data_IF_757580516925
#
_entry.id   IF_757580516925
#
_cell.length_a   1.000
_cell.length_b   1.000
_cell.length_c   1.000
_cell.angle_alpha   90.00
_cell.angle_beta   90.00
_cell.angle_gamma   90.00
#
_symmetry.space_group_name_H-M   'P 1'
#
loop_
_entity.id
_entity.type
_entity.pdbx_description
1 polymer ?
#
# COMPACT_ATOMS: atom_id res chain seq x y z
N UNK A 1 30.24 11.49 15.74
CA UNK A 1 28.87 12.64 15.31
C UNK A 1 27.51 11.16 16.06
N UNK A 2 27.22 11.41 17.37
CA UNK A 2 26.05 10.43 17.64
C UNK A 2 24.48 10.23 16.55
N UNK A 3 24.60 8.91 16.39
CA UNK A 3 23.61 8.89 15.40
C UNK A 3 21.93 9.45 16.36
N UNK A 4 21.44 10.15 15.64
CA UNK A 4 20.07 10.80 15.95
C UNK A 4 19.03 9.66 16.87
N UNK A 5 19.26 8.05 15.88
CA UNK A 5 18.67 6.71 16.67
C UNK A 5 18.98 6.04 17.55
N UNK A 6 19.86 6.89 18.48
CA UNK A 6 20.75 5.72 19.37
C UNK A 6 20.00 5.88 20.85
N UNK A 7 19.35 6.93 20.82
CA UNK A 7 18.81 7.01 22.84
C UNK A 7 17.28 7.32 22.62
N UNK A 8 16.74 7.77 21.73
CA UNK A 8 15.00 8.18 21.83
C UNK A 8 14.07 7.20 21.30
N UNK A 9 15.02 6.52 20.08
CA UNK A 9 13.90 5.64 19.15
C UNK A 9 14.09 4.14 20.04
N UNK A 10 15.13 3.85 20.05
CA UNK A 10 15.48 2.76 21.07
C UNK A 10 14.39 2.38 21.98
N UNK A 11 13.81 3.79 22.89
CA UNK A 11 12.80 3.84 24.12
C UNK A 11 11.53 3.59 23.19
N UNK A 12 11.17 3.66 21.95
CA UNK A 12 9.96 3.18 21.57
C UNK A 12 9.19 1.71 21.85
N UNK A 13 10.33 1.21 21.58
CA UNK A 13 10.29 -0.15 21.74
C UNK A 13 10.15 -1.23 22.92
N UNK A 14 10.72 -0.49 24.10
CA UNK A 14 10.84 -1.13 25.45
C UNK A 14 12.36 -1.43 25.38
N UNK A 15 13.11 -1.65 26.51
CA UNK A 15 14.10 -2.78 26.67
C UNK A 15 13.84 -4.15 26.46
N UNK A 16 13.37 -4.49 25.35
CA UNK A 16 13.03 -5.75 24.57
C UNK A 16 14.65 -5.86 23.64
N UNK A 17 15.47 -6.88 24.84
CA UNK A 17 16.92 -7.07 24.05
C UNK A 17 17.05 -7.90 22.62
N UNK A 18 16.05 -8.29 21.68
CA UNK A 18 15.68 -9.04 20.66
C UNK A 18 15.53 -8.07 19.18
N UNK A 19 14.80 -6.69 19.66
CA UNK A 19 14.33 -5.66 19.04
C UNK A 19 15.72 -4.75 18.97
N UNK A 20 16.45 -4.76 20.21
CA UNK A 20 17.95 -3.78 20.00
C UNK A 20 19.11 -4.49 19.67
N UNK A 21 19.28 -5.84 19.26
CA UNK A 21 20.04 -6.56 18.90
C UNK A 21 19.57 -6.42 17.07
N UNK A 22 18.59 -6.28 16.89
CA UNK A 22 18.33 -5.85 15.35
C UNK A 22 18.44 -5.02 15.14
N UNK A 23 18.38 -3.92 15.94
CA UNK A 23 18.64 -2.60 15.41
C UNK A 23 20.48 -2.46 15.57
N UNK A 24 20.62 -2.98 16.18
CA UNK A 24 22.17 -2.59 16.04
C UNK A 24 23.03 -3.53 14.87
N UNK A 25 22.34 -4.58 14.66
CA UNK A 25 22.93 -5.22 13.18
C UNK A 25 22.61 -4.39 11.58
N UNK A 26 21.94 -3.58 11.91
CA UNK A 26 21.31 -2.60 10.97
C UNK A 26 21.70 -1.57 10.87
N UNK A 27 21.96 -1.22 12.14
CA UNK A 27 23.11 0.14 12.15
C UNK A 27 24.75 0.22 11.62
N UNK A 28 24.78 -0.43 11.72
CA UNK A 28 26.80 -0.31 11.05
C UNK A 28 26.55 -0.11 9.86
N UNK A 29 27.70 0.51 9.61
CA UNK A 29 28.01 1.11 8.17
C UNK A 29 28.62 -0.24 7.77
N UNK A 30 28.10 -0.65 6.05
CA UNK A 30 28.27 -1.77 5.40
C UNK A 30 28.62 -1.09 4.23
N UNK A 31 29.63 -1.94 3.60
CA UNK A 31 29.67 -1.96 1.98
C UNK A 31 28.49 -2.86 1.61
N UNK A 32 28.38 -3.04 0.45
CA UNK A 32 27.08 -3.62 -0.18
C UNK A 32 27.23 -4.81 -0.09
N UNK A 33 28.06 -5.40 -0.48
CA UNK A 33 28.31 -7.01 -0.25
C UNK A 33 28.09 -7.20 1.43
N UNK A 34 28.82 -6.57 2.08
CA UNK A 34 28.28 -6.76 3.38
C UNK A 34 26.65 -6.43 3.86
N UNK A 35 26.17 -5.69 3.30
CA UNK A 35 24.99 -4.84 3.52
C UNK A 35 24.09 -6.49 3.00
N UNK A 36 24.26 -6.90 2.10
CA UNK A 36 23.80 -8.32 1.46
C UNK A 36 24.07 -9.75 2.38
N UNK A 37 25.26 -9.90 2.99
CA UNK A 37 25.52 -11.30 3.84
C UNK A 37 24.80 -10.65 5.36
N UNK A 38 24.35 -9.26 5.56
CA UNK A 38 23.32 -9.12 7.01
C UNK A 38 21.69 -9.62 6.77
N UNK A 39 21.09 -9.20 5.75
CA UNK A 39 20.13 -9.68 5.15
C UNK A 39 20.20 -11.39 5.78
N UNK A 40 21.32 -11.93 5.51
CA UNK A 40 20.76 -13.33 5.82
C UNK A 40 20.94 -14.10 7.64
N UNK A 41 21.39 -13.27 8.40
CA UNK A 41 21.27 -12.81 9.84
C UNK A 41 20.49 -12.52 10.21
N UNK A 42 19.39 -11.61 9.25
CA UNK A 42 17.95 -11.17 9.90
C UNK A 42 16.87 -12.34 10.14
N UNK A 43 16.17 -12.37 10.92
CA UNK A 43 15.05 -13.61 11.13
C UNK A 43 14.11 -12.63 10.63
N UNK A 44 13.59 -12.77 9.80
CA UNK A 44 12.32 -11.84 8.55
C UNK A 44 10.70 -12.15 8.84
N UNK A 45 10.35 -13.10 10.18
CA UNK A 45 9.13 -13.14 10.58
C UNK A 45 9.01 -12.21 11.75
N UNK A 46 9.42 -11.19 12.24
CA UNK A 46 9.41 -10.61 13.69
C UNK A 46 8.36 -10.73 14.26
N UNK A 47 7.94 -11.85 14.76
CA UNK A 47 7.01 -12.59 15.24
C UNK A 47 6.88 -11.83 16.65
N UNK A 48 7.75 -11.23 17.67
CA UNK A 48 7.68 -10.84 19.02
C UNK A 48 7.70 -9.28 18.36
N UNK A 49 7.92 -8.67 17.24
CA UNK A 49 8.44 -7.10 16.78
C UNK A 49 7.30 -6.18 17.35
N UNK A 50 7.55 -4.95 17.68
CA UNK A 50 6.36 -4.05 17.65
C UNK A 50 6.09 -3.35 16.26
N UNK A 51 4.95 -3.66 15.55
CA UNK A 51 4.62 -2.96 14.29
C UNK A 51 3.64 -1.78 14.35
N UNK A 52 3.52 -1.12 15.50
CA UNK A 52 1.87 -0.25 15.95
C UNK A 52 2.20 0.34 16.60
N UNK A 53 3.33 1.58 16.07
CA UNK A 53 4.48 2.99 16.76
C UNK A 53 3.64 4.03 16.40
N UNK A 54 3.64 5.13 17.28
CA UNK A 54 3.52 6.56 16.34
C UNK A 54 2.33 6.60 15.26
N UNK A 55 2.44 7.49 14.06
CA UNK A 55 2.11 7.46 13.12
C UNK A 55 1.71 6.01 12.33
N UNK A 56 1.81 4.92 12.25
CA UNK A 56 1.40 3.68 11.43
C UNK A 56 0.08 3.32 12.10
N UNK A 57 -0.61 3.78 13.64
CA UNK A 57 -1.18 3.59 14.42
C UNK A 57 -3.10 4.59 13.66
N UNK A 58 -2.79 5.34 12.73
CA UNK A 58 -3.62 6.43 12.64
C UNK A 58 -4.75 5.77 11.74
N UNK A 59 -4.26 5.09 10.84
CA UNK A 59 -5.59 4.45 10.30
C UNK A 59 -5.30 2.84 10.31
N UNK A 60 -6.64 1.70 9.95
CA UNK A 60 -6.52 0.07 9.42
C UNK A 60 -6.30 0.41 8.09
N UNK A 61 -5.68 0.04 7.04
CA UNK A 61 -5.10 -0.59 6.19
C UNK A 61 -5.03 -1.97 5.59
N UNK A 62 -5.57 -2.78 4.97
CA UNK A 62 -5.35 -3.79 4.96
C UNK A 62 -4.14 -4.06 4.01
N UNK A 63 -3.54 -5.13 4.07
CA UNK A 63 -2.62 -5.89 3.30
C UNK A 63 -1.16 -5.20 3.36
N UNK A 64 -0.64 -4.71 4.59
CA UNK A 64 0.34 -3.63 4.68
C UNK A 64 1.66 -4.86 5.39
N UNK A 65 2.53 -4.12 4.70
CA UNK A 65 4.05 -4.95 4.97
C UNK A 65 4.38 -4.22 6.47
N UNK A 66 5.14 -4.88 7.78
CA UNK A 66 5.49 -4.44 8.60
C UNK A 66 6.70 -3.42 8.14
N UNK A 67 6.50 -2.73 9.16
CA UNK A 67 7.68 -1.29 9.30
C UNK A 67 9.15 -1.85 9.33
N UNK A 68 9.94 -2.97 9.52
CA UNK A 68 10.75 -3.79 10.04
C UNK A 68 11.47 -3.90 8.49
N UNK A 69 10.67 -3.76 7.47
CA UNK A 69 11.10 -4.47 5.96
C UNK A 69 11.95 -2.94 5.44
N UNK A 70 11.01 -2.23 5.44
CA UNK A 70 11.51 -0.93 4.30
C UNK A 70 12.48 -0.49 5.33
N UNK A 71 12.36 -0.07 6.42
CA UNK A 71 13.48 -0.13 7.99
C UNK A 71 14.94 -0.59 7.52
N UNK A 72 14.73 -1.99 7.65
CA UNK A 72 16.23 -2.44 6.95
C UNK A 72 16.62 -2.32 5.97
N UNK A 73 16.25 -2.08 4.89
CA UNK A 73 16.60 -2.10 3.77
C UNK A 73 17.30 -0.33 3.65
N UNK A 74 16.06 0.52 3.96
CA UNK A 74 16.78 2.08 4.26
C UNK A 74 17.96 2.11 4.89
N UNK A 75 18.08 1.75 5.74
CA UNK A 75 19.56 1.22 7.00
C UNK A 75 20.89 0.79 6.46
N UNK A 76 20.55 -0.17 5.20
CA UNK A 76 21.28 -1.14 4.92
C UNK A 76 21.99 -0.30 3.79
N UNK A 77 21.07 -0.10 2.88
CA UNK A 77 21.39 0.46 1.66
C UNK A 77 20.72 2.16 1.20
N UNK A 78 20.94 2.99 1.80
CA UNK A 78 20.75 4.22 1.75
C UNK A 78 21.89 5.43 2.66
N UNK A 79 22.17 6.37 2.33
CA UNK A 79 22.46 7.48 3.56
C UNK A 79 21.45 8.49 3.94
N UNK A 80 21.88 9.32 5.10
CA UNK A 80 20.70 10.45 5.21
C UNK A 80 20.98 11.15 4.12
N UNK A 81 19.53 11.97 3.56
CA UNK A 81 19.27 13.01 2.22
C UNK A 81 19.44 12.01 0.92
N UNK A 82 19.75 10.84 1.10
CA UNK A 82 19.24 10.17 -0.30
C UNK A 82 17.48 9.52 0.05
N UNK A 83 17.26 9.27 -1.67
CA UNK A 83 15.66 9.45 -1.82
C UNK A 83 15.17 7.80 -1.63
N UNK A 84 14.28 7.55 -1.07
CA UNK A 84 13.03 6.46 -1.05
C UNK A 84 11.99 6.57 -1.61
N UNK A 85 11.83 5.57 -2.41
CA UNK A 85 10.59 5.39 -3.05
C UNK A 85 9.75 4.10 -2.62
N UNK A 86 8.57 4.16 -2.77
CA UNK A 86 7.47 3.72 -3.05
C UNK A 86 6.56 3.91 -3.83
N UNK A 87 6.29 3.14 -5.46
CA UNK A 87 5.47 3.44 -6.23
C UNK A 87 4.20 2.77 -5.87
N UNK A 88 3.97 2.46 -4.91
CA UNK A 88 2.48 1.57 -4.51
C UNK A 88 2.27 2.00 -3.05
N UNK A 89 2.29 2.59 -2.59
CA UNK A 89 2.92 3.42 -1.13
C UNK A 89 1.56 2.52 0.08
N UNK A 90 0.50 2.49 -0.26
CA UNK A 90 -0.65 2.35 0.29
C UNK A 90 -0.75 3.55 1.67
N UNK A 91 -0.52 2.59 2.81
CA UNK A 91 -1.03 3.69 3.53
C UNK A 91 0.73 4.27 4.53
N UNK A 92 1.60 4.25 3.79
CA UNK A 92 2.96 4.88 3.53
C UNK A 92 3.99 4.34 4.14
N UNK A 93 3.72 3.45 4.62
CA UNK A 93 5.36 2.12 5.73
C UNK A 93 6.39 2.75 5.68
N UNK A 94 6.71 2.78 3.98
CA UNK A 94 8.07 3.37 3.77
C UNK A 94 8.57 4.50 4.22
N UNK A 95 7.22 5.45 3.79
CA UNK A 95 7.64 6.80 3.93
C UNK A 95 7.81 7.25 5.29
N UNK A 96 7.37 6.47 6.15
CA UNK A 96 7.69 7.03 7.82
C UNK A 96 8.73 6.43 7.67
N UNK A 97 9.01 4.95 7.50
CA UNK A 97 10.17 4.55 8.19
C UNK A 97 11.63 5.62 7.29
N UNK A 98 11.38 6.40 5.91
CA UNK A 98 12.93 7.26 5.64
C UNK A 98 12.30 8.56 5.94
N UNK A 99 11.44 9.23 6.71
CA UNK A 99 11.20 10.22 7.30
C UNK A 99 11.62 10.20 8.98
N UNK A 100 11.44 9.19 9.47
CA UNK A 100 11.91 8.81 10.69
C UNK A 100 13.78 8.46 10.47
N UNK A 101 14.23 8.44 9.95
CA UNK A 101 15.86 7.79 9.44
C UNK A 101 16.48 9.23 8.70
N UNK A 102 15.65 10.35 8.54
CA UNK A 102 16.07 11.31 7.71
C UNK A 102 16.62 11.35 6.16
N UNK A 103 15.54 10.32 5.77
CA UNK A 103 15.54 10.21 4.22
C UNK A 103 14.55 11.19 3.69
N UNK A 104 15.02 11.50 2.44
CA UNK A 104 13.64 12.20 1.48
C UNK A 104 12.99 10.91 0.88
N UNK A 105 11.64 11.31 0.82
CA UNK A 105 10.89 10.10 0.24
C UNK A 105 9.80 10.06 -0.94
N UNK A 106 9.19 9.04 -1.79
CA UNK A 106 8.68 9.78 -2.52
C UNK A 106 7.43 8.50 -2.41
N UNK A 107 6.36 8.89 -2.27
CA UNK A 107 5.12 7.91 -2.09
C UNK A 107 4.40 7.99 -3.50
N UNK A 108 4.00 7.23 -4.30
CA UNK A 108 3.01 6.96 -5.08
C UNK A 108 1.99 6.26 -4.56
N UNK A 109 0.14 6.36 -5.10
CA UNK A 109 -0.52 5.49 -4.82
C UNK A 109 -1.80 5.96 -5.57
N UNK A 110 -2.41 4.81 -6.46
CA UNK A 110 -3.11 5.49 -7.40
C UNK A 110 -4.78 5.63 -6.46
N UNK A 111 -4.80 5.03 -5.59
CA UNK A 111 -5.87 4.94 -4.36
C UNK A 111 -6.04 6.57 -3.66
N UNK A 112 -6.79 7.77 -4.16
CA UNK A 112 -6.74 8.76 -2.75
C UNK A 112 -6.83 8.69 -1.93
N UNK A 113 -7.56 7.84 -1.32
CA UNK A 113 -8.02 7.38 0.31
C UNK A 113 -5.92 6.90 0.91
N UNK A 114 -5.59 6.10 -0.13
CA UNK A 114 -4.16 5.58 0.31
C UNK A 114 -3.39 6.80 0.73
N UNK A 115 -3.29 7.42 -0.63
CA UNK A 115 -2.16 8.73 -0.47
C UNK A 115 -2.60 9.85 0.18
N UNK A 116 -4.09 10.15 0.54
CA UNK A 116 -4.45 11.13 1.89
C UNK A 116 -3.79 10.83 3.16
N UNK A 117 -4.01 8.89 3.26
CA UNK A 117 -3.47 9.14 4.85
C UNK A 117 -1.95 8.82 4.96
N UNK A 118 -0.81 8.27 3.50
CA UNK A 118 0.47 8.78 3.67
C UNK A 118 0.34 10.07 4.21
N UNK A 119 -0.04 10.71 3.36
CA UNK A 119 0.45 12.59 3.73
C UNK A 119 0.21 13.10 4.99
N UNK A 120 -1.05 12.61 5.34
CA UNK A 120 -1.21 12.79 6.88
C UNK A 120 0.38 12.13 7.88
N UNK A 121 0.27 10.47 8.23
CA UNK A 121 1.35 9.87 8.45
C UNK A 121 2.64 10.59 8.51
N UNK A 122 3.25 11.41 7.36
CA UNK A 122 4.18 12.28 7.57
C UNK A 122 4.37 13.83 7.30
N UNK A 123 3.02 13.99 8.18
CA UNK A 123 3.31 15.51 8.02
C UNK A 123 2.92 16.16 9.56
N UNK A 124 4.02 16.47 9.79
CA UNK A 124 3.75 17.21 11.48
C UNK A 124 2.95 18.82 11.08
N UNK A 125 2.16 18.74 12.33
CA UNK A 125 1.40 19.63 12.86
C UNK A 125 1.49 20.46 13.64
N UNK A 126 1.56 21.66 13.67
CA UNK A 126 2.37 22.84 14.78
C UNK A 126 0.94 22.52 15.75
N UNK A 127 1.55 22.97 17.24
CA UNK A 127 0.47 22.97 18.56
C UNK A 127 -0.17 23.59 18.40
N UNK A 128 0.13 25.41 17.86
CA UNK A 128 -0.84 26.00 17.56
C UNK A 128 -1.82 25.87 16.66
N UNK A 129 -2.41 25.38 15.49
CA UNK A 129 -2.72 25.13 14.55
C UNK A 129 -3.89 23.42 15.26
N UNK A 130 -3.31 22.62 16.22
CA UNK A 130 -3.81 21.40 16.99
C UNK A 130 -4.83 22.55 18.13
N UNK A 131 -4.41 23.33 18.50
CA UNK A 131 -5.06 24.54 19.57
C UNK A 131 -6.67 25.06 19.02
N UNK A 132 -5.95 25.79 17.64
CA UNK A 132 -7.04 25.66 16.96
C UNK A 132 -8.52 24.79 16.16
N UNK A 133 -7.92 23.79 16.04
CA UNK A 133 -8.76 22.92 15.06
C UNK A 133 -9.38 22.41 16.74
N UNK A 134 -8.96 22.16 17.91
CA UNK A 134 -9.46 21.95 19.00
C UNK A 134 -10.92 22.40 19.16
N UNK A 135 -10.56 23.90 19.30
CA UNK A 135 -11.63 24.83 19.22
C UNK A 135 -12.67 24.81 18.18
N UNK A 136 -12.31 24.28 16.98
CA UNK A 136 -13.51 24.35 15.97
C UNK A 136 -14.08 22.82 16.27
N UNK A 137 -13.81 22.14 17.04
CA UNK A 137 -14.26 20.97 16.71
C UNK A 137 -15.04 20.68 18.59
N UNK A 138 -14.37 21.82 19.38
CA UNK A 138 -15.40 21.82 19.99
C UNK A 138 -16.84 22.65 20.16
N UNK A 139 -16.87 23.95 18.87
CA UNK A 139 -17.89 24.83 18.78
C UNK A 139 -18.92 23.65 17.66
N UNK A 140 -18.47 22.95 17.13
CA UNK A 140 -19.36 21.78 16.18
C UNK A 140 -20.90 21.27 17.01
N UNK A 141 -19.90 20.41 18.43
CA UNK A 141 -20.35 20.09 19.56
C UNK A 141 -22.06 20.75 19.84
N UNK A 142 -22.01 22.02 19.62
CA UNK A 142 -23.18 23.32 19.98
C UNK A 142 -23.91 23.50 19.13
N UNK A 143 -23.47 23.11 17.72
CA UNK A 143 -24.32 23.24 16.44
C UNK A 143 -25.19 22.46 15.62
N UNK A 144 -26.37 21.58 15.85
CA UNK A 144 -26.29 20.84 15.28
C UNK A 144 -27.74 20.99 14.95
N UNK A 145 -28.46 22.38 14.23
CA UNK A 145 -29.65 22.78 13.79
C UNK A 145 -29.05 22.04 12.33
N UNK A 146 -30.28 20.93 11.70
CA UNK A 146 -30.24 19.78 10.83
C UNK A 146 -30.88 20.50 9.89
N UNK A 147 -30.27 20.42 8.45
CA UNK A 147 -30.82 20.21 7.22
C UNK A 147 -31.32 19.03 7.28
N UNK A 148 -32.27 18.49 6.90
CA UNK A 148 -33.04 17.57 6.97
C UNK A 148 -33.11 16.92 5.41
N UNK A 149 -32.81 17.95 4.46
CA UNK A 149 -33.25 17.89 2.48
C UNK A 149 -31.88 17.05 2.22
N UNK A 150 -30.53 17.01 2.88
CA UNK A 150 -28.94 16.86 2.53
C UNK A 150 -28.93 15.20 3.32
N UNK A 151 -29.99 15.33 4.50
CA UNK A 151 -29.60 13.81 5.15
C UNK A 151 -30.36 12.87 4.05
N UNK A 152 -31.72 13.28 3.56
CA UNK A 152 -32.17 11.96 2.67
C UNK A 152 -32.14 12.15 1.47
N UNK A 153 -31.31 13.36 0.38
CA UNK A 153 -30.13 12.89 -0.32
C UNK A 153 -29.58 11.84 -0.36
N UNK A 154 -28.46 11.62 0.52
CA UNK A 154 -27.34 11.11 1.02
C UNK A 154 -27.92 9.43 1.41
N UNK A 155 -28.98 9.31 1.57
CA UNK A 155 -29.56 8.26 2.05
C UNK A 155 -30.30 7.63 0.73
N UNK A 156 -30.61 8.32 -0.21
CA UNK A 156 -31.60 7.64 -1.39
C UNK A 156 -29.64 7.06 -2.50
N UNK A 157 -28.91 8.16 -2.40
CA UNK A 157 -27.60 7.79 -3.00
C UNK A 157 -26.45 7.04 -2.53
N UNK A 158 -26.69 6.40 -1.09
CA UNK A 158 -25.73 5.12 -0.53
C UNK A 158 -26.35 3.77 -1.55
N UNK A 159 -25.03 3.18 -2.25
CA UNK A 159 -25.04 1.88 -2.60
C UNK A 159 -25.71 1.02 -2.00
N UNK A 160 -26.76 0.19 -3.13
CA UNK A 160 -27.90 -1.00 -2.00
C UNK A 160 -27.23 -1.95 -1.77
N UNK A 161 -26.51 -2.16 -0.62
CA UNK A 161 -25.75 -3.45 0.48
C UNK A 161 -26.39 -3.27 1.65
N UNK A 162 -25.58 -4.35 2.65
CA UNK A 162 -25.75 -4.39 3.87
C UNK A 162 -25.57 -3.38 4.86
N UNK A 163 -24.38 -3.40 4.46
CA UNK A 163 -23.70 -2.38 5.28
C UNK A 163 -24.03 -0.68 5.16
N UNK A 164 -24.47 -0.73 4.13
CA UNK A 164 -25.58 0.91 4.00
C UNK A 164 -26.45 0.83 5.10
N UNK A 165 -26.67 -0.07 5.95
CA UNK A 165 -28.07 0.56 7.22
C UNK A 165 -27.55 0.38 8.52
N UNK A 166 -25.64 0.72 8.24
CA UNK A 166 -25.22 1.41 9.03
C UNK A 166 -25.81 3.21 9.30
N UNK A 167 -25.67 3.63 8.15
CA UNK A 167 -25.57 4.67 7.67
C UNK A 167 -27.06 5.27 7.40
N UNK A 168 -27.57 5.18 9.25
CA UNK A 168 -29.22 5.75 9.39
C UNK A 168 -29.42 7.77 9.70
N UNK A 169 -30.40 8.16 9.40
CA UNK A 169 -30.55 9.05 9.46
C UNK A 169 -29.44 9.79 10.26
N UNK A 170 -29.35 9.66 11.47
CA UNK A 170 -28.44 9.93 12.70
C UNK A 170 -27.19 9.90 12.83
N UNK A 171 -26.48 8.68 12.02
CA UNK A 171 -25.21 8.84 11.92
C UNK A 171 -24.76 9.71 10.40
N UNK A 172 -25.84 9.78 9.57
CA UNK A 172 -25.34 10.47 8.67
C UNK A 172 -25.48 12.05 8.84
N UNK A 173 -26.31 12.30 10.04
CA UNK A 173 -26.28 13.75 10.70
C UNK A 173 -24.87 14.16 11.27
N UNK A 174 -24.75 13.30 11.84
CA UNK A 174 -23.14 13.38 12.49
C UNK A 174 -21.82 13.51 11.53
N UNK A 175 -22.22 12.21 10.96
CA UNK A 175 -20.54 12.45 9.54
C UNK A 175 -20.73 13.65 8.78
N UNK A 176 -21.82 14.26 8.35
CA UNK A 176 -22.23 15.43 7.84
C UNK A 176 -21.48 17.06 8.49
N UNK A 177 -21.99 16.64 9.65
CA UNK A 177 -21.47 18.16 10.68
C UNK A 177 -20.19 17.96 10.76
N UNK A 178 -19.94 16.34 10.66
CA UNK A 178 -17.78 16.28 10.62
C UNK A 178 -17.65 17.03 9.39
N UNK A 179 -18.17 17.19 8.45
CA UNK A 179 -17.85 17.35 6.83
C UNK A 179 -17.45 18.95 6.77
N UNK A 180 -18.78 19.38 7.30
CA UNK A 180 -19.05 20.51 7.26
C UNK A 180 -17.86 21.51 8.18
N UNK A 181 -17.46 21.50 9.46
CA UNK A 181 -16.44 21.98 10.02
C UNK A 181 -15.19 21.56 9.49
N UNK A 182 -14.96 20.68 8.51
CA UNK A 182 -14.05 20.31 8.42
C UNK A 182 -13.78 20.87 6.86
N UNK A 183 -14.64 21.16 6.33
CA UNK A 183 -14.38 22.09 4.99
C UNK A 183 -14.38 23.72 5.04
N UNK A 184 -14.92 23.98 6.71
CA UNK A 184 -14.69 25.32 7.13
C UNK A 184 -13.70 25.42 7.55
N UNK A 185 -13.13 24.52 7.88
CA UNK A 185 -11.33 24.70 8.42
C UNK A 185 -10.38 24.65 7.11
N UNK A 186 -10.56 24.20 5.93
CA UNK A 186 -9.99 24.24 4.41
C UNK A 186 -10.43 25.67 4.04
N UNK A 187 -11.40 26.20 4.24
CA UNK A 187 -11.88 27.63 3.59
C UNK A 187 -11.37 28.76 4.28
N UNK A 188 -10.79 28.68 5.39
CA UNK A 188 -10.02 29.39 6.60
C UNK A 188 -8.77 28.76 5.93
N UNK A 189 -7.65 28.39 5.03
CA UNK A 189 -6.87 28.28 4.91
C UNK A 189 -5.91 27.01 6.01
N UNK A 190 -6.79 26.20 6.23
CA UNK A 190 -5.71 25.40 7.24
C UNK A 190 -5.56 23.99 6.61
N UNK A 191 -5.43 23.78 5.46
CA UNK A 191 -5.20 22.21 4.70
C UNK A 191 -4.97 21.42 5.51
N UNK A 192 -3.64 21.70 5.98
CA UNK A 192 -3.13 20.19 6.74
C UNK A 192 -4.12 19.77 7.83
N UNK A 193 -4.75 20.66 8.14
CA UNK A 193 -5.81 20.16 9.83
C UNK A 193 -6.94 19.39 8.80
N UNK A 194 -6.90 20.52 7.84
CA UNK A 194 -8.14 19.41 6.84
C UNK A 194 -7.98 18.14 6.36
N UNK A 195 -7.12 17.67 5.70
CA UNK A 195 -6.37 16.59 5.57
C UNK A 195 -6.33 15.79 7.04
N UNK A 196 -5.71 16.02 7.99
CA UNK A 196 -5.85 15.29 8.87
C UNK A 196 -6.98 14.77 9.36
N UNK A 197 -8.26 16.03 9.19
CA UNK A 197 -9.26 15.62 10.00
C UNK A 197 -10.20 14.83 9.21
N UNK A 198 -9.85 14.95 7.64
CA UNK A 198 -10.20 13.56 6.68
C UNK A 198 -10.23 12.48 7.20
N UNK A 199 -8.43 12.31 7.32
CA UNK A 199 -8.15 10.83 8.15
C UNK A 199 -8.69 10.49 9.44
N UNK A 200 -8.35 11.23 10.04
CA UNK A 200 -9.86 10.62 11.48
C UNK A 200 -10.88 10.32 11.05
N UNK A 201 -11.49 11.12 10.66
CA UNK A 201 -13.51 10.91 9.68
C UNK A 201 -13.17 9.18 9.04
N UNK A 202 -12.09 9.70 7.78
CA UNK A 202 -12.08 8.07 7.72
C UNK A 202 -11.90 6.98 8.21
N UNK A 203 -11.27 6.93 9.50
CA UNK A 203 -10.93 5.94 10.61
C UNK A 203 -12.01 5.53 11.64
N UNK A 204 -12.96 6.75 11.53
CA UNK A 204 -14.36 6.50 12.41
C UNK A 204 -15.30 5.74 10.93
N UNK A 205 -15.06 6.00 9.84
CA UNK A 205 -15.97 5.54 9.29
C UNK A 205 -15.64 3.65 9.06
N UNK A 206 -14.52 3.44 8.84
CA UNK A 206 -13.83 2.35 9.31
C UNK A 206 -14.15 1.42 10.31
N UNK A 207 -14.22 2.11 11.39
CA UNK A 207 -14.72 1.24 12.66
C UNK A 207 -15.92 1.63 12.75
N UNK A 208 -16.92 1.91 12.23
CA UNK A 208 -18.35 2.14 12.01
C UNK A 208 -18.46 1.10 11.03
N UNK A 209 -18.29 0.70 10.28
CA UNK A 209 -18.42 -0.78 9.29
C UNK A 209 -17.89 -1.67 9.94
N UNK A 210 -16.70 -1.93 10.10
CA UNK A 210 -16.35 -2.95 11.01
C UNK A 210 -16.86 -3.45 12.02
N UNK A 211 -17.35 -2.38 12.93
CA UNK A 211 -18.61 -3.06 14.29
C UNK A 211 -19.97 -2.75 13.78
N UNK A 212 -20.39 -2.72 13.42
CA UNK A 212 -21.56 -1.87 12.90
C UNK A 212 -22.48 -0.96 13.90
N UNK A 213 -23.23 -0.82 13.90
CA UNK A 213 -24.03 0.51 14.21
C UNK A 213 -24.04 0.71 16.13
N UNK A 214 -24.59 1.63 16.50
CA UNK A 214 -24.55 1.90 17.92
C UNK A 214 -23.33 2.60 18.81
N UNK A 215 -22.64 2.83 17.91
CA UNK A 215 -21.45 3.64 18.16
C UNK A 215 -21.28 5.29 18.00
N UNK A 216 -21.25 6.04 18.96
CA UNK A 216 -21.33 7.35 18.84
C UNK A 216 -20.44 7.83 17.91
N UNK A 217 -20.98 8.39 17.11
CA UNK A 217 -19.74 8.78 15.77
C UNK A 217 -18.82 10.01 16.52
N UNK A 218 -19.17 11.26 17.03
CA UNK A 218 -18.83 12.20 17.77
C UNK A 218 -17.96 11.99 18.51
N UNK A 219 -18.28 11.37 19.52
CA UNK A 219 -17.17 10.60 20.64
C UNK A 219 -15.96 9.87 20.10
N UNK A 220 -16.25 9.09 19.09
CA UNK A 220 -15.02 8.17 18.65
C UNK A 220 -14.51 8.98 17.38
N UNK A 221 -14.95 10.13 16.67
CA UNK A 221 -14.02 10.77 15.75
C UNK A 221 -13.30 11.71 16.50
N UNK A 222 -13.80 12.15 17.51
CA UNK A 222 -12.66 13.05 18.84
C UNK A 222 -12.05 11.77 19.33
N UNK A 223 -12.13 10.60 19.95
CA UNK A 223 -10.88 10.08 20.59
C UNK A 223 -9.78 9.54 19.33
N UNK A 224 -10.37 9.58 17.92
CA UNK A 224 -9.10 9.18 16.73
C UNK A 224 -8.75 10.43 16.62
N UNK A 225 -8.82 11.73 16.73
CA UNK A 225 -8.43 12.92 16.79
C UNK A 225 -7.65 13.17 17.46
N UNK A 226 -8.09 12.90 18.66
CA UNK A 226 -7.04 13.06 19.71
C UNK A 226 -5.93 11.49 20.19
N UNK A 227 -6.33 10.55 19.74
CA UNK A 227 -5.00 9.51 19.83
C UNK A 227 -4.09 10.16 18.70
N UNK A 228 -4.51 10.71 16.94
CA UNK A 228 -3.66 11.16 16.01
C UNK A 228 -2.48 11.94 16.35
N UNK A 229 -3.17 13.11 17.25
CA UNK A 229 -2.37 14.34 17.67
C UNK A 229 -1.92 13.90 18.51
N UNK A 230 -1.67 12.60 19.48
CA UNK A 230 -0.81 12.42 20.50
C UNK A 230 0.39 11.67 19.67
N UNK A 231 -0.01 10.74 18.56
CA UNK A 231 1.22 10.31 17.52
C UNK A 231 1.85 11.26 16.98
N UNK A 232 1.50 12.37 16.40
CA UNK A 232 2.10 13.57 15.51
C UNK A 232 3.10 14.44 16.81
N UNK A 233 2.56 14.13 18.15
CA UNK A 233 3.40 15.54 19.01
C UNK A 233 4.50 14.10 19.57
N UNK A 234 4.37 12.78 19.98
CA UNK A 234 5.54 11.90 19.77
C UNK A 234 6.66 12.04 18.89
N UNK A 235 6.28 12.01 17.57
CA UNK A 235 6.73 12.04 16.38
C UNK A 235 7.66 13.20 16.28
N UNK A 236 7.20 14.36 16.15
CA UNK A 236 7.68 15.94 16.72
C UNK A 236 9.17 15.51 17.45
N UNK A 237 8.93 14.80 18.44
CA UNK A 237 10.18 15.00 19.78
C UNK A 237 10.98 14.31 19.13
N UNK A 238 10.88 13.38 18.21
CA UNK A 238 12.10 12.56 17.72
C UNK A 238 12.51 12.79 16.34
N UNK A 239 11.85 13.43 15.06
CA UNK A 239 12.57 14.01 14.61
C UNK A 239 13.37 15.47 14.79
N UNK A 240 14.24 15.24 14.15
CA UNK A 240 15.22 16.57 14.41
C UNK A 240 14.97 17.89 12.97
N UNK A 241 15.54 17.26 12.31
CA UNK A 241 15.25 17.94 10.92
C UNK A 241 14.08 16.73 10.09
N UNK A 242 13.51 17.57 9.16
CA UNK A 242 12.63 17.32 8.37
C UNK A 242 13.09 17.18 6.94
N UNK A 243 13.10 15.80 6.57
CA UNK A 243 13.61 15.21 5.33
C UNK A 243 12.18 15.54 4.31
N UNK A 244 12.69 16.07 3.15
CA UNK A 244 11.66 15.87 2.10
C UNK A 244 10.96 15.05 1.50
N UNK A 245 9.11 15.19 1.99
CA UNK A 245 8.35 14.05 1.54
C UNK A 245 6.95 14.41 0.88
N UNK A 246 7.19 13.47 -0.60
CA UNK A 246 6.31 13.96 -1.84
C UNK A 246 5.37 12.63 -1.49
N UNK A 247 4.20 12.73 -1.83
CA UNK A 247 3.24 12.25 -1.95
C UNK A 247 2.12 12.87 -3.09
N UNK A 248 2.19 11.24 -4.19
CA UNK A 248 1.65 11.66 -5.55
C UNK A 248 0.37 10.53 -5.39
N UNK A 249 -1.10 11.22 -5.61
CA UNK A 249 -2.01 10.42 -6.40
C UNK A 249 -2.01 9.89 -7.39
N UNK A 250 -1.66 8.97 -7.97
CA UNK A 250 -0.57 8.58 -9.41
C UNK A 250 -0.88 7.29 -9.68
N UNK A 251 -0.46 6.79 -10.90
CA UNK A 251 -0.31 5.79 -11.61
C UNK A 251 0.63 5.05 -11.74
N UNK A 252 0.93 4.10 -11.08
CA UNK A 252 2.22 3.36 -10.84
C UNK A 252 3.06 3.31 -12.48
N UNK A 253 2.10 2.04 -13.10
CA UNK A 253 2.54 2.46 -14.72
C UNK A 253 3.18 3.55 -15.63
N UNK A 254 2.92 4.94 -14.41
CA UNK A 254 3.89 6.36 -15.05
C UNK A 254 3.95 6.94 -14.11
N UNK A 255 4.92 6.72 -13.67
CA UNK A 255 5.08 7.95 -12.21
C UNK A 255 6.07 9.38 -12.47
N UNK A 256 5.05 10.10 -12.08
CA UNK A 256 5.66 12.01 -11.97
C UNK A 256 7.01 11.52 -11.37
N UNK A 257 8.41 11.05 -11.66
CA UNK A 257 9.26 11.22 -10.75
C UNK A 257 10.46 11.21 -11.94
N UNK A 258 11.32 11.87 -11.64
CA UNK A 258 12.64 12.24 -12.49
C UNK A 258 13.37 10.83 -13.20
N UNK A 259 13.83 10.46 -13.89
CA UNK A 259 14.57 9.46 -14.36
C UNK A 259 15.97 9.24 -13.38
N UNK A 260 16.32 7.83 -13.27
CA UNK A 260 17.80 8.18 -12.08
C UNK A 260 18.11 9.39 -11.00
N UNK A 261 16.67 9.29 -10.19
CA UNK A 261 17.00 10.40 -9.08
C UNK A 261 16.55 9.29 -7.80
N UNK A 262 16.03 8.29 -7.64
CA UNK A 262 15.79 7.28 -6.30
C UNK A 262 17.12 6.69 -6.23
N UNK A 263 17.70 6.46 -4.72
CA UNK A 263 18.68 5.53 -4.22
C UNK A 263 17.99 4.31 -3.97
N UNK A 264 16.53 3.91 -3.33
CA UNK A 264 16.43 3.22 -3.09
C UNK A 264 14.65 2.17 -3.08
N UNK A 265 14.32 2.31 -3.95
CA UNK A 265 12.66 1.05 -3.89
C UNK A 265 12.24 0.25 -3.41
N UNK A 266 11.45 0.25 -1.93
CA UNK A 266 11.12 -0.65 -1.31
C UNK A 266 9.37 -0.47 -1.13
N UNK A 267 8.53 -1.68 -1.96
CA UNK A 267 7.01 -1.78 -2.39
C UNK A 267 6.52 -2.96 -1.70
N UNK A 268 5.08 -3.21 -1.59
CA UNK A 268 4.25 -4.23 -1.57
C UNK A 268 3.61 -3.78 -2.32
N UNK A 269 3.32 -4.18 -4.03
CA UNK A 269 2.82 -3.86 -4.55
C UNK A 269 1.16 -4.40 -4.45
N UNK A 270 0.28 -4.76 -5.07
CA UNK A 270 -1.08 -5.56 -4.70
C UNK A 270 -0.69 -6.92 -5.52
N UNK A 271 -0.99 -8.00 -4.67
CA UNK A 271 -1.47 -9.23 -5.20
C UNK A 271 -2.72 -9.56 -5.99
N UNK A 272 -2.41 -10.23 -6.96
CA UNK A 272 -3.08 -10.82 -7.49
C UNK A 272 -4.34 -11.63 -7.31
N UNK A 273 -5.77 -11.54 -7.39
CA UNK A 273 -6.61 -12.09 -6.62
C UNK A 273 -6.57 -12.31 -5.22
N UNK A 274 -6.16 -11.69 -4.24
CA UNK A 274 -5.36 -11.38 -3.33
C UNK A 274 -7.12 -10.57 -2.54
N UNK A 275 -7.14 -8.91 -3.09
CA UNK A 275 -8.17 -8.28 -2.35
C UNK A 275 -8.89 -7.39 -3.55
N UNK A 276 -9.72 -6.55 -3.56
CA UNK A 276 -10.59 -5.84 -4.09
C UNK A 276 -10.62 -4.41 -3.50
N UNK A 277 -9.48 -3.80 -3.27
CA UNK A 277 -9.37 -2.20 -2.74
C UNK A 277 -10.21 -1.25 -2.77
N UNK A 278 -11.09 -1.48 -4.17
CA UNK A 278 -12.06 -0.83 -4.19
C UNK A 278 -13.34 -0.99 -3.17
N UNK A 279 -13.57 -2.35 -3.09
CA UNK A 279 -14.66 -3.05 -1.90
C UNK A 279 -14.55 -2.19 -0.33
N UNK A 280 -13.16 -2.33 0.00
CA UNK A 280 -12.84 -2.27 1.43
C UNK A 280 -12.60 -1.16 1.55
N UNK A 281 -12.57 0.44 0.51
CA UNK A 281 -12.63 1.76 0.73
C UNK A 281 -13.91 2.30 0.35
N UNK A 282 -14.95 1.97 -0.47
CA UNK A 282 -15.61 2.23 -1.02
C UNK A 282 -16.73 3.42 -0.19
N UNK A 283 -17.13 3.21 1.08
CA UNK A 283 -17.48 3.55 2.19
C UNK A 283 -16.71 5.16 2.64
N UNK A 284 -15.55 5.11 2.69
CA UNK A 284 -14.29 5.77 3.29
C UNK A 284 -14.52 6.83 1.88
N UNK A 285 -14.33 6.13 0.84
CA UNK A 285 -14.11 7.42 -0.27
C UNK A 285 -15.29 8.09 -0.81
N UNK A 286 -16.40 7.39 -0.57
CA UNK A 286 -18.09 7.77 -0.62
C UNK A 286 -18.12 9.30 0.42
N UNK A 287 -17.62 8.88 1.39
CA UNK A 287 -17.80 9.97 2.58
C UNK A 287 -16.93 10.98 2.23
N UNK A 288 -15.72 10.94 1.82
CA UNK A 288 -14.37 12.00 2.19
C UNK A 288 -14.80 12.59 0.71
N UNK A 289 -15.59 12.50 -0.65
CA UNK A 289 -16.14 12.72 -1.54
C UNK A 289 -14.94 12.22 -2.88
N UNK A 290 -14.36 11.51 -2.63
CA UNK A 290 -13.30 10.64 -3.72
C UNK A 290 -14.27 9.61 -4.84
N UNK A 291 -13.66 9.32 -5.87
CA UNK A 291 -14.53 8.97 -7.20
C UNK A 291 -13.79 7.57 -6.82
N UNK A 292 -14.46 6.83 -6.13
CA UNK A 292 -14.28 5.28 -5.87
C UNK A 292 -14.32 4.35 -7.19
N UNK A 293 -15.87 5.34 -8.31
CA UNK A 293 -16.06 4.33 -9.77
C UNK A 293 -14.18 4.50 -10.83
N UNK A 294 -14.04 5.94 -10.76
CA UNK A 294 -12.85 5.83 -11.25
C UNK A 294 -11.54 4.93 -10.62
N UNK A 295 -11.42 4.64 -9.31
CA UNK A 295 -10.22 4.04 -8.94
C UNK A 295 -10.86 2.49 -8.97
N UNK A 296 -11.98 1.82 -9.09
CA UNK A 296 -12.66 0.62 -9.46
C UNK A 296 -12.04 0.20 -10.45
N UNK A 297 -12.00 1.47 -11.38
CA UNK A 297 -11.67 1.02 -13.31
C UNK A 297 -10.20 0.90 -13.78
N UNK A 298 -9.34 1.01 -12.55
CA UNK A 298 -8.14 1.53 -12.87
C UNK A 298 -7.30 0.67 -12.26
N UNK A 299 -7.18 0.32 -10.67
CA UNK A 299 -6.66 -0.68 -9.44
C UNK A 299 -6.23 -1.59 -10.39
N UNK A 300 -5.13 -2.11 -9.86
CA UNK A 300 -4.33 -3.07 -10.60
C UNK A 300 -4.41 -4.44 -9.99
N UNK A 301 -5.11 -5.20 -10.56
CA UNK A 301 -5.60 -6.69 -9.51
C UNK A 301 -6.95 -6.87 -8.91
N UNK A 302 -7.66 -6.23 -9.65
CA UNK A 302 -8.67 -5.91 -9.55
C UNK A 302 -9.90 -7.18 -9.50
N UNK A 303 -11.01 -7.48 -9.35
CA UNK A 303 -11.68 -8.89 -9.74
C UNK A 303 -13.11 -8.45 -11.33
N UNK A 304 -13.39 -7.33 -10.92
CA UNK A 304 -14.26 -6.28 -11.66
C UNK A 304 -14.38 -6.93 -13.48
N UNK A 305 -13.19 -7.57 -14.08
CA UNK A 305 -13.34 -7.45 -15.32
C UNK A 305 -13.38 -8.88 -16.20
N UNK A 306 -12.51 -9.90 -15.63
CA UNK A 306 -12.71 -11.20 -15.92
C UNK A 306 -13.49 -12.40 -15.25
N UNK A 307 -14.59 -12.53 -14.75
CA UNK A 307 -15.39 -13.45 -14.12
C UNK A 307 -15.21 -14.94 -14.65
N UNK A 308 -15.06 -14.66 -16.32
CA UNK A 308 -15.34 -16.39 -16.97
C UNK A 308 -14.13 -16.92 -16.94
N UNK A 309 -12.62 -15.91 -17.82
CA UNK A 309 -11.61 -16.61 -17.42
C UNK A 309 -10.86 -15.69 -16.46
N UNK A 310 -10.46 -16.31 -15.34
CA UNK A 310 -9.51 -15.39 -14.35
C UNK A 310 -8.05 -15.58 -14.53
N UNK A 311 -7.74 -16.31 -15.92
CA UNK A 311 -5.91 -16.54 -16.36
C UNK A 311 -5.80 -14.74 -17.21
N UNK A 312 -7.20 -14.57 -17.50
CA UNK A 312 -6.52 -12.87 -18.30
C UNK A 312 -6.32 -12.23 -17.19
N UNK A 313 -7.01 -11.96 -15.76
CA UNK A 313 -6.68 -11.25 -14.68
C UNK A 313 -5.65 -11.23 -14.77
N UNK A 314 -4.91 -13.03 -14.73
CA UNK A 314 -3.32 -12.74 -14.29
C UNK A 314 -2.32 -12.12 -15.55
N UNK A 315 -3.06 -12.42 -16.74
CA UNK A 315 -1.65 -11.49 -18.06
C UNK A 315 -2.18 -10.31 -17.50
N UNK A 316 -3.28 -9.71 -17.32
CA UNK A 316 -3.48 -8.35 -17.50
C UNK A 316 -2.85 -7.57 -16.10
N UNK A 317 -3.16 -8.05 -15.18
CA UNK A 317 -1.99 -8.14 -13.47
C UNK A 317 -0.10 -8.19 -14.18
N UNK A 318 0.02 -9.00 -14.97
CA UNK A 318 1.48 -9.40 -15.01
C UNK A 318 1.89 -8.19 -15.96
N UNK A 319 1.51 -7.41 -17.12
CA UNK A 319 1.57 -6.72 -17.70
C UNK A 319 1.58 -5.22 -17.12
N UNK A 320 0.40 -4.80 -16.09
CA UNK A 320 0.59 -3.74 -15.54
C UNK A 320 2.01 -3.71 -14.39
N UNK A 321 2.03 -4.60 -13.90
CA UNK A 321 3.37 -4.77 -12.89
C UNK A 321 4.80 -4.86 -13.23
N UNK A 322 4.58 -5.30 -15.16
CA UNK A 322 5.70 -4.81 -15.80
C UNK A 322 5.89 -3.79 -16.18
N UNK A 323 4.84 -3.02 -16.75
CA UNK A 323 4.69 -1.41 -16.99
C UNK A 323 5.60 -0.43 -15.69
N UNK A 324 4.73 -0.98 -14.47
CA UNK A 324 5.64 -0.02 -13.43
C UNK A 324 6.74 -0.79 -13.38
N UNK A 325 7.36 -2.07 -13.33
CA UNK A 325 8.53 -2.44 -13.46
C UNK A 325 9.16 -1.48 -14.22
N UNK A 326 9.15 -1.08 -15.46
CA UNK A 326 9.76 -0.18 -16.21
C UNK A 326 10.16 0.99 -15.48
N UNK A 327 8.91 1.79 -15.08
CA UNK A 327 9.03 2.81 -14.28
C UNK A 327 10.40 3.07 -13.29
N UNK A 328 9.89 2.07 -12.87
CA UNK A 328 11.04 1.66 -11.38
C UNK A 328 12.43 1.42 -11.93
N UNK A 329 12.65 1.01 -12.67
CA UNK A 329 13.78 0.82 -13.25
C UNK A 329 14.18 2.61 -14.03
N UNK A 330 13.22 2.88 -14.62
CA UNK A 330 13.62 4.36 -15.18
C UNK A 330 13.74 5.39 -14.20
N UNK A 331 13.02 5.30 -13.37
CA UNK A 331 13.63 6.08 -11.94
C UNK A 331 14.49 5.57 -10.87
N UNK A 332 15.08 4.72 -10.84
CA UNK A 332 16.15 4.61 -10.29
C UNK A 332 17.59 4.53 -10.61
N UNK A 333 18.11 5.15 -9.56
CA UNK A 333 19.73 5.29 -10.20
C UNK A 333 20.18 3.53 -10.42
N UNK A 334 21.22 3.59 -11.29
CA UNK A 334 22.07 2.03 -11.22
C UNK A 334 22.73 1.96 -10.19
N UNK A 335 23.11 0.65 -10.11
CA UNK A 335 23.87 -0.37 -8.75
C UNK A 335 22.98 -0.15 -7.59
N UNK A 336 21.53 0.89 -7.71
CA UNK A 336 20.64 0.95 -6.54
C UNK A 336 19.73 -0.13 -6.54
N UNK A 337 19.25 -0.89 -5.73
CA UNK A 337 17.79 -1.70 -4.99
C UNK A 337 16.65 -1.16 -5.20
N UNK A 338 16.20 -1.90 -6.06
CA UNK A 338 14.78 -2.54 -5.78
C UNK A 338 14.16 -3.56 -5.11
N UNK A 339 13.27 -3.48 -4.23
CA UNK A 339 12.54 -4.93 -3.08
C UNK A 339 11.10 -4.85 -2.99
N UNK A 340 10.49 -5.84 -3.56
CA UNK A 340 9.34 -6.17 -3.77
C UNK A 340 8.86 -7.23 -2.58
N UNK A 341 8.01 -6.79 -1.76
CA UNK A 341 7.30 -7.65 -1.01
C UNK A 341 6.05 -8.36 -1.41
N UNK A 342 6.60 -9.61 -1.74
CA UNK A 342 5.17 -10.10 -2.31
C UNK A 342 4.62 -11.15 -1.61
N UNK A 343 3.43 -11.12 -1.84
CA UNK A 343 2.66 -12.75 -0.97
C UNK A 343 2.23 -13.91 -2.65
N UNK A 344 2.43 -15.24 -2.35
CA UNK A 344 1.60 -15.98 -3.04
C UNK A 344 0.24 -15.75 -3.44
N UNK A 345 -0.20 -16.45 -4.81
CA UNK A 345 -1.54 -16.14 -4.51
C UNK A 345 -2.05 -17.38 -5.36
N UNK A 346 -3.36 -17.69 -5.26
CA UNK A 346 -3.86 -19.37 -6.12
C UNK A 346 -4.83 -18.56 -7.22
N UNK A 347 -5.01 -18.59 -8.13
CA UNK A 347 -6.01 -18.59 -9.41
C UNK A 347 -6.98 -20.58 -9.58
N UNK A 348 -7.77 -20.23 -9.65
CA UNK A 348 -8.37 -21.78 -10.15
C UNK A 348 -7.95 -22.96 -9.51
N UNK A 349 -6.94 -23.15 -8.66
CA UNK A 349 -6.92 -23.88 -7.63
C UNK A 349 -5.21 -23.81 -8.54
N UNK A 350 -4.43 -23.03 -9.16
CA UNK A 350 -3.15 -23.16 -9.48
C UNK A 350 -2.00 -22.00 -8.40
N UNK A 351 -1.33 -22.36 -7.79
CA UNK A 351 -0.35 -21.31 -7.52
C UNK A 351 0.03 -20.32 -8.29
N UNK A 352 0.50 -19.06 -7.68
CA UNK A 352 0.86 -18.06 -8.50
C UNK A 352 1.98 -17.16 -7.84
N UNK A 353 3.03 -18.04 -8.27
CA UNK A 353 4.18 -17.54 -7.18
C UNK A 353 4.71 -15.75 -7.95
N UNK A 354 4.45 -14.97 -7.88
CA UNK A 354 4.75 -13.48 -8.32
C UNK A 354 5.95 -13.23 -8.07
N UNK A 355 6.64 -13.14 -7.00
CA UNK A 355 8.32 -13.48 -6.91
C UNK A 355 9.18 -13.58 -8.04
N UNK A 356 8.79 -15.15 -8.95
CA UNK A 356 9.24 -15.49 -10.13
C UNK A 356 9.09 -15.08 -11.07
N UNK A 357 7.60 -14.74 -11.52
CA UNK A 357 7.02 -13.87 -12.48
C UNK A 357 8.01 -12.27 -12.47
N UNK A 358 7.78 -11.50 -11.53
CA UNK A 358 8.67 -10.33 -11.56
C UNK A 358 10.41 -10.42 -11.55
N UNK A 359 10.90 -11.09 -10.91
CA UNK A 359 12.62 -11.58 -11.12
C UNK A 359 12.84 -12.18 -12.39
N UNK A 360 12.24 -13.05 -13.54
CA UNK A 360 12.02 -13.36 -14.48
C UNK A 360 12.43 -11.90 -15.65
N UNK A 361 10.54 -11.20 -14.94
CA UNK A 361 10.64 -9.70 -16.32
C UNK A 361 11.71 -9.11 -15.73
N UNK A 362 12.14 -8.43 -14.59
CA UNK A 362 13.28 -8.12 -14.42
C UNK A 362 14.63 -7.84 -14.93
N UNK A 363 14.81 -9.16 -15.39
CA UNK A 363 16.02 -9.20 -16.14
C UNK A 363 15.80 -8.97 -17.47
N UNK A 364 14.56 -8.79 -18.37
CA UNK A 364 14.06 -8.33 -19.42
C UNK A 364 14.76 -6.85 -19.45
N UNK A 365 14.63 -6.17 -18.44
CA UNK A 365 14.24 -4.31 -17.95
C UNK A 365 15.74 -4.08 -17.42
N UNK A 366 16.93 -4.74 -17.31
CA UNK A 366 18.43 -4.00 -16.61
C UNK A 366 18.12 -4.18 -15.37
N UNK A 367 17.21 -5.19 -14.84
CA UNK A 367 17.38 -5.95 -13.08
C UNK A 367 17.71 -7.07 -12.98
N UNK A 368 18.52 -7.21 -12.02
CA UNK A 368 19.27 -8.93 -11.65
C UNK A 368 18.76 -8.91 -10.36
N UNK A 369 17.84 -9.92 -10.49
CA UNK A 369 17.15 -10.59 -8.86
C UNK A 369 18.59 -10.89 -8.15
N UNK A 370 19.00 -10.69 -7.00
CA UNK A 370 19.91 -10.87 -6.63
C UNK A 370 19.61 -12.10 -4.84
N UNK A 371 18.53 -11.62 -4.76
CA UNK A 371 17.93 -12.56 -3.62
C UNK A 371 16.83 -12.29 -3.12
N UNK A 372 16.29 -13.66 -2.93
CA UNK A 372 15.23 -13.76 -2.69
C UNK A 372 15.01 -14.40 -1.18
N UNK A 373 14.00 -13.38 0.12
CA UNK A 373 14.03 -13.96 0.97
C UNK A 373 12.84 -14.64 1.51
N UNK A 374 12.53 -15.35 1.77
CA UNK A 374 11.06 -15.76 2.39
C UNK A 374 10.78 -15.92 4.18
N UNK A 375 9.65 -15.93 4.08
CA UNK A 375 8.89 -15.43 5.77
C UNK A 375 8.26 -15.57 6.22
N UNK A 376 7.49 -15.90 7.31
CA UNK A 376 5.93 -16.30 7.47
C UNK A 376 5.53 -15.26 7.92
N UNK A 377 3.75 -15.16 7.65
CA UNK A 377 2.98 -14.11 8.25
C UNK A 377 2.64 -14.61 9.70
N UNK A 378 3.06 -13.40 10.45
CA UNK A 378 2.59 -14.55 11.59
C UNK A 378 0.46 -13.84 12.15
N UNK A 379 -0.01 -15.16 12.23
CA UNK A 379 -1.77 -15.10 11.65
C UNK A 379 -2.38 -14.05 12.99
N UNK A 380 -1.99 -14.13 13.94
CA UNK A 380 -2.33 -13.85 15.22
C UNK A 380 -2.29 -12.28 15.30
N UNK A 381 -1.64 -11.36 14.67
CA UNK A 381 -1.37 -10.00 14.30
C UNK A 381 -2.38 -9.36 13.20
N UNK A 382 -2.96 -10.16 12.37
CA UNK A 382 -3.22 -9.95 10.98
C UNK A 382 -3.89 -8.76 11.02
N UNK A 383 -3.13 -7.56 10.32
CA UNK A 383 -3.50 -6.68 9.66
C UNK A 383 -4.64 -6.92 7.68
N UNK A 384 -5.80 -7.65 7.92
CA UNK A 384 -5.95 -8.47 7.03
C UNK A 384 -7.56 -8.98 7.10
N UNK A 385 -7.99 -8.21 6.53
CA UNK A 385 -9.67 -9.01 6.47
C UNK A 385 -9.68 -10.34 6.16
N UNK A 386 -10.58 -11.13 6.76
CA UNK A 386 -10.49 -12.58 7.16
C UNK A 386 -10.52 -12.78 5.87
N UNK A 387 -10.94 -12.46 4.38
CA UNK A 387 -11.05 -13.04 3.23
C UNK A 387 -9.36 -12.93 2.66
N UNK A 388 -8.67 -12.25 2.85
CA UNK A 388 -7.52 -12.10 2.63
C UNK A 388 -6.51 -12.83 3.63
N UNK A 389 -7.12 -13.54 4.40
CA UNK A 389 -6.80 -14.58 5.83
C UNK A 389 -5.99 -15.87 5.83
N UNK A 390 -5.72 -15.95 4.37
CA UNK A 390 -4.91 -17.88 4.12
C UNK A 390 -3.58 -17.07 3.27
N UNK A 391 -2.97 -15.85 2.76
CA UNK A 391 -1.71 -15.92 2.57
C UNK A 391 -1.04 -15.94 4.20
N UNK A 392 -0.17 -17.05 3.89
CA UNK A 392 0.81 -17.57 5.46
C UNK A 392 2.41 -17.12 4.71
N UNK A 393 2.83 -16.51 4.09
CA UNK A 393 3.72 -16.86 3.03
C UNK A 393 4.30 -15.41 2.06
N UNK A 394 5.50 -14.59 2.82
CA UNK A 394 5.89 -13.73 1.72
C UNK A 394 6.97 -13.86 1.04
N UNK A 395 7.57 -13.37 0.47
CA UNK A 395 8.85 -13.08 -0.41
C UNK A 395 9.65 -12.09 -0.80
N UNK A 396 10.20 -11.46 0.30
CA UNK A 396 10.89 -10.40 -0.29
C UNK A 396 12.33 -10.44 -1.53
N UNK A 397 11.38 -10.26 -2.84
CA UNK A 397 12.80 -9.98 -3.86
C UNK A 397 13.43 -8.85 -3.82
N UNK A 398 14.81 -9.18 -4.00
CA UNK A 398 15.34 -7.81 -4.09
C UNK A 398 16.79 -8.02 -5.53
N UNK A 399 16.37 -7.15 -6.23
CA UNK A 399 16.84 -6.86 -7.66
C UNK A 399 17.77 -5.64 -7.45
N UNK A 400 18.56 -5.68 -7.86
CA UNK A 400 19.68 -4.48 -8.56
C UNK A 400 19.79 -4.11 -9.80
N UNK A 401 19.57 -3.13 -10.08
CA UNK A 401 19.81 -2.00 -11.23
C UNK A 401 20.70 -2.36 -12.05
N UNK A 402 21.16 -3.33 -13.10
CA UNK A 402 22.38 -3.69 -13.55
C UNK A 402 22.50 -2.98 -14.91
N UNK A 403 21.62 -2.23 -15.69
CA UNK A 403 21.74 -1.09 -16.64
C UNK A 403 20.50 -0.53 -16.62
N UNK A 404 19.76 0.79 -17.15
CA UNK A 404 19.08 0.76 -17.62
C UNK A 404 18.13 0.91 -18.87
N UNK A 405 16.79 0.58 -18.28
CA UNK A 405 15.66 -0.04 -19.59
C UNK A 405 15.68 1.09 -20.82
N UNK A 406 15.95 0.41 -21.81
CA UNK A 406 15.96 1.26 -23.12
C UNK A 406 14.31 0.79 -23.98
N UNK A 407 13.18 -0.05 -23.16
CA UNK A 407 12.18 -0.03 -23.40
C UNK A 407 10.98 0.83 -22.62
N UNK A 408 10.12 1.46 -23.19
CA UNK A 408 9.27 2.38 -22.90
C UNK A 408 8.17 2.00 -21.96
N UNK A 409 7.50 2.51 -21.08
CA UNK A 409 6.40 1.65 -20.28
C UNK A 409 4.93 1.50 -20.86
N UNK A 410 4.87 2.25 -22.14
CA UNK A 410 3.96 2.41 -23.18
C UNK A 410 4.14 1.36 -24.19
N UNK A 411 5.54 0.54 -24.30
CA UNK A 411 5.76 -0.31 -25.84
C UNK A 411 4.70 -1.54 -25.50
N UNK A 412 3.51 -1.27 -26.05
CA UNK A 412 2.23 -2.29 -26.13
C UNK A 412 2.93 -3.82 -26.50
N UNK A 413 3.56 -3.90 -27.51
CA UNK A 413 4.11 -4.98 -28.07
C UNK A 413 5.26 -5.64 -27.29
N UNK A 414 6.32 -5.30 -27.00
CA UNK A 414 7.44 -5.45 -26.03
C UNK A 414 6.42 -6.09 -24.48
N UNK A 415 5.79 -5.48 -24.26
CA UNK A 415 4.99 -6.32 -23.01
C UNK A 415 4.15 -7.43 -23.24
N UNK A 416 3.18 -7.14 -24.10
CA UNK A 416 2.68 -8.39 -25.10
C UNK A 416 3.86 -10.05 -25.25
N UNK A 417 4.90 -9.35 -25.60
CA UNK A 417 5.88 -10.41 -25.96
C UNK A 417 6.12 -11.07 -24.64
N UNK A 418 6.83 -10.08 -23.60
CA UNK A 418 7.16 -10.84 -22.27
C UNK A 418 5.91 -11.38 -21.76
N UNK A 419 5.21 -10.46 -21.63
CA UNK A 419 4.14 -11.44 -20.59
C UNK A 419 3.76 -12.39 -21.60
N UNK A 420 3.28 -12.89 -22.96
CA UNK A 420 3.26 -14.10 -23.48
C UNK A 420 4.41 -14.88 -23.26
N UNK A 421 5.17 -14.59 -22.88
CA UNK A 421 6.40 -16.06 -22.90
C UNK A 421 5.83 -16.64 -21.08
N UNK A 422 6.06 -15.51 -20.34
CA UNK A 422 5.72 -15.70 -18.75
C UNK A 422 4.10 -16.38 -18.76
N UNK A 423 3.34 -16.23 -19.40
CA UNK A 423 1.83 -17.29 -19.56
C UNK A 423 2.70 -18.64 -20.30
N UNK A 424 3.09 -18.29 -21.33
CA UNK A 424 3.25 -20.15 -21.97
C UNK A 424 4.11 -20.30 -20.89
N UNK A 425 5.45 -19.59 -20.26
CA UNK A 425 5.83 -21.05 -19.24
C UNK A 425 5.09 -21.79 -18.23
N UNK A 426 4.00 -20.65 -17.58
CA UNK A 426 3.04 -21.22 -16.71
C UNK A 426 2.42 -22.12 -17.10
N UNK A 427 1.94 -22.07 -18.06
CA UNK A 427 1.29 -23.29 -19.02
C UNK A 427 2.13 -24.38 -18.81
N UNK A 428 2.83 -24.22 -19.60
CA UNK A 428 3.80 -25.60 -19.41
C UNK A 428 4.25 -25.81 -17.90
N UNK A 429 4.11 -25.33 -16.77
CA UNK A 429 4.70 -25.76 -15.23
C UNK A 429 3.27 -25.94 -14.92
N UNK A 430 2.23 -26.09 -15.36
CA UNK A 430 0.40 -26.76 -14.85
C UNK A 430 0.48 -27.84 -15.67
N UNK A 431 1.19 -28.23 -16.68
CA UNK A 431 1.05 -29.56 -17.49
C UNK A 431 1.91 -30.51 -16.87
N UNK A 432 3.33 -30.00 -15.97
CA UNK A 432 4.34 -31.07 -16.04
C UNK A 432 3.96 -31.32 -14.24
N UNK A 433 3.31 -30.31 -13.70
CA UNK A 433 3.19 -30.03 -11.83
C UNK A 433 1.68 -29.84 -11.83
N UNK A 434 1.37 -30.68 -11.52
CA UNK A 434 -0.15 -30.26 -10.73
C UNK A 434 -0.60 -29.56 -9.49
N UNK A 435 -0.87 -28.11 -9.88
CA UNK A 435 -1.40 -27.10 -9.05
C UNK A 435 -1.19 -27.60 -7.33
N UNK A 436 -1.24 -26.80 -7.00
CA UNK A 436 -1.99 -26.82 -5.38
C UNK A 436 -2.38 -25.49 -4.78
N UNK A 437 -3.85 -25.35 -5.22
CA UNK A 437 -4.21 -23.88 -4.29
C UNK A 437 -3.16 -23.95 -2.82
N UNK A 438 -3.20 -22.46 -2.51
CA UNK A 438 -3.09 -22.17 -0.80
C UNK A 438 -3.83 -22.63 0.01
N UNK A 439 -4.53 -23.14 -0.08
CA UNK A 439 -5.52 -24.59 1.10
C UNK A 439 -5.14 -25.99 0.56
N UNK A 440 -3.56 -26.50 0.20
CA UNK A 440 -3.46 -27.50 -0.35
C UNK A 440 -4.05 -28.26 -1.11
N UNK A 441 -5.34 -27.88 -1.77
CA UNK A 441 -6.35 -28.89 -2.66
C UNK A 441 -5.62 -29.08 -3.87
N UNK A 442 -5.56 -29.81 -4.66
CA UNK A 442 -5.04 -30.24 -5.79
C UNK A 442 -6.18 -30.15 -6.84
N UNK A 443 -6.08 -29.47 -8.12
CA UNK A 443 -7.13 -29.94 -9.41
C UNK A 443 -7.54 -31.36 -8.89
N UNK A 444 -8.78 -31.63 -10.12
CA UNK A 444 -9.43 -32.57 -10.56
C UNK A 444 -7.91 -32.87 -11.78
N UNK A 445 -7.94 -33.84 -12.64
CA UNK A 445 -7.44 -33.84 -13.89
C UNK A 445 -8.10 -33.33 -15.17
N UNK A 446 -9.13 -33.44 -15.06
CA UNK A 446 -10.21 -32.63 -15.55
C UNK A 446 -10.11 -31.16 -15.69
N UNK A 447 -9.76 -30.92 -14.17
CA UNK A 447 -9.94 -29.04 -13.75
C UNK A 447 -8.95 -28.77 -14.53
N UNK A 448 -7.66 -29.43 -14.53
CA UNK A 448 -5.78 -28.97 -14.76
C UNK A 448 -6.39 -29.30 -16.51
N UNK A 449 -6.76 -30.07 -17.06
CA UNK A 449 -7.06 -29.88 -18.46
C UNK A 449 -8.01 -28.58 -19.11
N UNK A 450 -9.12 -28.15 -18.23
CA UNK A 450 -10.01 -27.01 -18.39
C UNK A 450 -8.88 -25.89 -18.36
N UNK A 451 -8.10 -25.87 -17.09
CA UNK A 451 -7.20 -24.34 -17.01
C UNK A 451 -6.40 -23.80 -17.66
N UNK A 452 -5.30 -25.42 -18.37
CA UNK A 452 -4.48 -24.93 -19.74
C UNK A 452 -5.33 -24.54 -20.73
N UNK A 453 -6.80 -25.31 -21.29
CA UNK A 453 -7.72 -24.10 -21.76
C UNK A 453 -7.27 -22.94 -21.88
N UNK A 454 -8.08 -22.75 -20.82
CA UNK A 454 -8.45 -21.29 -20.42
C UNK A 454 -7.04 -20.46 -20.29
N UNK A 455 -6.10 -20.96 -20.01
CA UNK A 455 -4.44 -20.47 -20.03
C UNK A 455 -3.89 -19.63 -21.54
N UNK A 456 -4.97 -21.08 -22.22
CA UNK A 456 -4.34 -20.99 -23.63
C UNK A 456 -5.32 -19.68 -24.69
N UNK A 457 -6.31 -20.02 -24.09
CA UNK A 457 -7.46 -18.28 -24.64
C UNK A 457 -6.94 -17.23 -24.17
N UNK A 458 -6.33 -17.45 -22.47
CA UNK A 458 -6.03 -15.68 -22.16
C UNK A 458 -4.60 -15.37 -22.45
N UNK A 459 -3.61 -16.42 -23.12
CA UNK A 459 -3.02 -15.92 -23.91
C UNK A 459 -2.59 -15.41 -25.44
N UNK A 460 -3.95 -15.74 -25.97
CA UNK A 460 -4.72 -15.51 -27.39
C UNK A 460 -4.89 -13.88 -27.17
N UNK A 461 -5.70 -13.70 -26.28
CA UNK A 461 -6.28 -12.40 -25.76
C UNK A 461 -5.55 -11.39 -24.99
N UNK A 462 -3.87 -11.61 -24.41
CA UNK A 462 -3.24 -10.66 -24.27
C UNK A 462 -2.77 -9.02 -24.77
N UNK A 463 -2.84 -9.08 -26.35
CA UNK A 463 -2.51 -7.84 -27.20
C UNK A 463 -3.97 -6.86 -26.59
N UNK A 464 -5.14 -7.50 -26.40
CA UNK A 464 -6.68 -6.75 -25.74
C UNK A 464 -6.72 -6.26 -24.84
N UNK A 465 -5.90 -7.48 -23.58
CA UNK A 465 -6.26 -7.57 -22.37
C UNK A 465 -5.23 -6.70 -21.52
N UNK A 466 -4.42 -6.38 -22.05
CA UNK A 466 -3.08 -5.41 -21.54
C UNK A 466 -2.78 -4.14 -21.93
N UNK A 467 -3.75 -3.64 -23.15
CA UNK A 467 -3.31 -2.48 -23.71
C UNK A 467 -3.92 -1.23 -22.68
N UNK A 468 -3.23 -0.31 -22.70
CA UNK A 468 -3.56 0.83 -21.97
C UNK A 468 -4.56 1.57 -22.58
N UNK A 469 -5.55 1.25 -22.18
CA UNK A 469 -7.59 2.44 -22.69
C UNK A 469 -6.70 3.65 -22.67
N UNK A 470 -6.52 4.26 -23.89
CA UNK A 470 -5.99 6.25 -24.10
C UNK A 470 -6.80 6.72 -23.09
N UNK A 471 -6.58 6.89 -22.04
CA UNK A 471 -7.03 8.37 -21.34
C UNK A 471 -7.22 9.18 -22.21
N UNK A 472 -7.72 9.40 -23.36
CA UNK A 472 -7.86 10.88 -24.24
C UNK A 472 -9.38 10.75 -24.83
N UNK A 473 -10.63 10.31 -24.01
CA UNK A 473 -12.02 10.15 -24.45
C UNK A 473 -12.66 10.86 -22.79
N UNK A 474 -12.97 12.15 -22.46
CA UNK A 474 -13.85 13.11 -21.49
C UNK A 474 -13.00 13.06 -20.66
#
# INVERSE_FOLDING_TARGET
>A
MKMIYDTKQATLFGEKTLERKYLESINGEYSFYRGIEVLNKIVWDFKDFTTQYLTHTFHSYPARFIPQIPLTFIKLFTKEEETVLDPMCGCGTTLIEALLNNRNSIGNDFNPLASLITKVKTTLIDENEFRYFNKKLAVMKRYLDMDYRKVDERINNLPNRKVSKIFNRVVISKLEGIRETLLEIKEEGHNDLFDFGRVALSSTIWSLVENGGGIDVDDLFLKKVKSMQNGLKKMDKIIKNIPEVKVICGDARKLEVETNSIDLIVTSPPYVNALDYYRVHMYNMLWLGMDFDLFRKHEIGGHSHFIANRFRLLSEYLGDMFRSMIEMNRVLKKDKLCVMVVGNSSLEYELIESHKFFGEMGKEIGFKPIKTIFRNIDKTKKYTSADIGKIDDEYILVMQKIDNTNVSARDDNFICEVVRGQMMKFREQIKKVQGTSIRGRKPTKERLLKNIDKISEAIQTIPQDIKICSCNNK
#
